data_IF_822944393659
#
_entry.id   IF_822944393659
#
_cell.length_a   1.000
_cell.length_b   1.000
_cell.length_c   1.000
_cell.angle_alpha   90.00
_cell.angle_beta   90.00
_cell.angle_gamma   90.00
#
_symmetry.space_group_name_H-M   'P 1'
#
loop_
_entity.id
_entity.type
_entity.pdbx_description
1 polymer ?
#
# COMPACT_ATOMS: atom_id res chain seq x y z
N UNK A 1 1.01 -11.85 -8.42
CA UNK A 1 2.11 -10.68 -8.40
C UNK A 1 3.19 -10.60 -8.88
N UNK A 2 3.40 -9.76 -9.95
CA UNK A 2 4.83 -9.39 -10.90
C UNK A 2 5.77 -8.73 -10.28
N UNK A 3 6.75 -8.40 -10.14
CA UNK A 3 7.56 -7.32 -8.90
C UNK A 3 7.97 -6.59 -10.51
N UNK A 4 7.65 -5.24 -10.22
CA UNK A 4 8.33 -4.13 -11.00
C UNK A 4 9.50 -3.66 -11.56
N UNK A 5 10.09 -3.88 -12.38
CA UNK A 5 11.32 -3.92 -12.82
C UNK A 5 11.14 -2.33 -13.20
N UNK A 6 12.16 -1.69 -11.97
CA UNK A 6 12.73 -0.16 -12.52
C UNK A 6 13.94 -0.50 -13.76
N UNK A 7 13.69 0.76 -14.41
CA UNK A 7 13.94 1.38 -15.46
C UNK A 7 15.55 1.24 -15.26
N UNK A 8 16.67 0.88 -16.22
CA UNK A 8 17.88 1.51 -16.27
C UNK A 8 18.22 2.73 -16.13
N UNK A 9 19.56 3.14 -14.87
CA UNK A 9 19.81 4.27 -15.10
C UNK A 9 21.20 4.59 -15.24
N UNK A 10 21.82 6.02 -15.81
CA UNK A 10 23.00 6.28 -15.99
C UNK A 10 23.61 7.57 -15.00
N UNK A 11 24.86 7.17 -14.20
CA UNK A 11 24.98 8.33 -13.89
C UNK A 11 26.57 8.43 -14.21
N UNK A 12 27.15 10.02 -14.35
CA UNK A 12 28.15 10.42 -15.10
C UNK A 12 28.96 10.96 -13.30
N UNK A 13 30.20 10.52 -13.26
CA UNK A 13 30.80 10.59 -11.63
C UNK A 13 32.29 10.89 -12.05
N UNK A 14 32.40 12.49 -12.91
CA UNK A 14 33.77 13.00 -13.12
C UNK A 14 33.99 12.23 -14.32
N UNK A 15 34.97 11.06 -14.43
CA UNK A 15 35.60 10.44 -15.49
C UNK A 15 35.14 9.41 -15.50
N UNK A 16 34.34 8.76 -14.78
CA UNK A 16 33.53 7.66 -14.71
C UNK A 16 32.53 7.42 -15.12
N UNK A 17 31.89 6.37 -15.79
CA UNK A 17 30.62 6.31 -16.01
C UNK A 17 30.30 4.85 -15.74
N UNK A 18 28.78 5.38 -14.56
CA UNK A 18 28.69 4.45 -13.77
C UNK A 18 27.51 3.70 -14.41
N UNK A 19 26.38 2.59 -14.30
CA UNK A 19 25.34 1.80 -14.84
C UNK A 19 25.36 1.06 -14.34
N UNK A 20 23.66 1.29 -13.56
CA UNK A 20 22.93 0.72 -12.46
C UNK A 20 21.85 0.24 -13.49
N UNK A 21 21.88 -1.35 -13.41
CA UNK A 21 21.25 -1.88 -13.92
C UNK A 21 20.46 -3.36 -12.97
N UNK A 22 19.20 -3.13 -13.40
CA UNK A 22 17.60 -3.50 -12.06
C UNK A 22 18.71 -5.40 -11.90
N UNK A 23 18.84 -6.09 -10.56
CA UNK A 23 18.79 -7.34 -10.73
C UNK A 23 17.68 -8.08 -11.02
N UNK A 24 17.34 -9.30 -11.81
CA UNK A 24 16.21 -10.34 -11.66
C UNK A 24 15.77 -10.65 -10.67
N UNK A 25 14.63 -10.72 -10.42
CA UNK A 25 14.06 -11.17 -9.06
C UNK A 25 13.95 -10.01 -8.00
N UNK A 26 14.65 -9.20 -8.30
CA UNK A 26 15.03 -7.99 -7.39
C UNK A 26 14.07 -6.40 -7.23
N UNK A 27 12.98 -6.29 -6.57
CA UNK A 27 12.84 -4.98 -6.71
C UNK A 27 13.60 -3.36 -6.65
N UNK A 28 14.23 -3.65 -5.80
CA UNK A 28 15.24 -2.49 -5.25
C UNK A 28 16.66 -2.76 -5.54
N UNK A 29 17.05 -3.83 -5.69
CA UNK A 29 18.56 -4.05 -5.57
C UNK A 29 18.70 -3.53 -7.52
N UNK A 30 20.10 -2.63 -7.43
CA UNK A 30 20.98 -2.34 -8.35
C UNK A 30 22.28 -2.96 -8.32
N UNK A 31 22.76 -3.61 -9.81
CA UNK A 31 24.00 -3.77 -9.82
C UNK A 31 24.50 -2.73 -10.15
N UNK A 32 25.80 -2.06 -9.76
CA UNK A 32 26.05 -0.69 -11.00
C UNK A 32 27.46 -1.17 -11.35
N UNK A 33 27.43 -1.31 -12.85
CA UNK A 33 29.18 -1.47 -13.38
C UNK A 33 29.63 0.14 -13.56
N UNK A 34 31.07 0.17 -13.52
CA UNK A 34 31.57 1.39 -13.25
C UNK A 34 32.48 1.26 -14.92
N UNK A 35 32.10 2.52 -15.72
CA UNK A 35 33.52 2.14 -16.85
C UNK A 35 34.28 3.61 -16.81
N UNK A 36 35.10 3.42 -17.18
CA UNK A 36 36.16 4.34 -17.60
C UNK A 36 36.52 4.42 -18.98
N UNK A 37 36.42 5.65 -19.93
CA UNK A 37 36.94 5.06 -21.54
C UNK A 37 36.57 4.21 -22.04
N UNK A 38 34.89 3.44 -21.70
CA UNK A 38 34.35 2.30 -22.22
C UNK A 38 35.26 1.33 -21.59
N UNK A 39 35.86 0.98 -20.93
CA UNK A 39 36.44 -0.40 -20.36
C UNK A 39 35.90 0.08 -18.64
N UNK A 40 35.16 -1.30 -18.23
CA UNK A 40 34.70 -1.38 -17.43
C UNK A 40 35.62 -2.21 -16.54
N UNK A 41 36.12 -1.22 -14.99
CA UNK A 41 36.91 -1.17 -13.95
C UNK A 41 36.19 -2.14 -12.81
N UNK A 42 34.97 -2.47 -12.82
CA UNK A 42 34.22 -2.56 -11.71
C UNK A 42 33.17 -3.40 -11.55
N UNK A 43 32.35 -3.59 -10.62
CA UNK A 43 31.25 -4.12 -10.45
C UNK A 43 30.82 -4.18 -8.74
N UNK A 44 29.33 -3.59 -8.24
CA UNK A 44 29.29 -3.75 -7.36
C UNK A 44 27.64 -3.71 -7.34
N UNK A 45 26.75 -4.83 -6.53
CA UNK A 45 25.63 -4.63 -6.26
C UNK A 45 25.31 -3.93 -4.55
N UNK A 46 23.95 -3.33 -5.05
CA UNK A 46 23.30 -3.06 -3.76
C UNK A 46 22.89 -3.88 -3.40
N UNK A 47 23.27 -4.15 -1.94
CA UNK A 47 22.86 -4.49 -0.26
C UNK A 47 21.03 -3.75 -0.10
N UNK A 48 20.38 -5.33 -0.28
CA UNK A 48 18.84 -4.79 0.61
C UNK A 48 19.04 -3.72 1.60
N UNK A 49 18.67 -2.56 1.84
CA UNK A 49 18.56 -1.55 3.17
C UNK A 49 17.28 -2.59 4.37
N UNK A 50 17.64 -2.07 5.47
CA UNK A 50 16.75 -2.65 6.24
C UNK A 50 15.69 -2.17 6.04
N UNK A 51 15.51 -0.67 5.74
CA UNK A 51 13.89 -0.45 5.07
C UNK A 51 12.89 -1.42 4.14
N UNK A 52 13.77 -1.66 3.26
CA UNK A 52 13.92 -2.99 2.01
C UNK A 52 13.22 -4.21 2.52
N UNK A 53 14.08 -4.95 3.71
CA UNK A 53 13.53 -6.14 4.18
C UNK A 53 12.01 -5.33 5.27
N UNK A 54 12.20 -4.36 5.89
CA UNK A 54 10.69 -4.29 6.61
C UNK A 54 9.25 -3.45 6.25
N UNK A 55 9.92 -3.18 4.74
CA UNK A 55 9.00 -3.05 3.49
C UNK A 55 8.28 -4.81 3.31
N UNK A 56 8.57 -5.64 3.04
CA UNK A 56 8.73 -6.67 2.40
C UNK A 56 8.01 -7.93 3.74
N UNK A 57 8.90 -6.94 5.07
CA UNK A 57 7.99 -8.23 6.33
C UNK A 57 6.27 -7.44 6.62
N UNK A 58 6.95 -6.12 6.88
CA UNK A 58 5.34 -5.68 7.44
C UNK A 58 5.71 -4.23 6.77
N UNK A 59 4.66 -4.75 5.33
CA UNK A 59 4.07 -3.32 3.84
C UNK A 59 3.32 -2.42 5.28
N UNK A 60 3.85 -0.99 4.82
CA UNK A 60 2.69 -0.10 5.53
C UNK A 60 1.29 -0.13 5.39
N UNK A 61 0.55 0.11 6.55
CA UNK A 61 -0.88 0.12 5.80
C UNK A 61 -1.52 0.72 5.11
N UNK A 62 -1.74 0.55 4.06
CA UNK A 62 -2.68 1.60 2.70
C UNK A 62 -3.83 1.85 3.49
N UNK A 63 -4.08 2.95 3.61
CA UNK A 63 -5.17 3.76 4.33
C UNK A 63 -6.43 3.07 3.12
N UNK A 64 -7.45 2.50 3.85
CA UNK A 64 -8.42 2.19 2.81
C UNK A 64 -9.27 2.97 2.16
N UNK A 65 -8.96 2.41 0.18
CA UNK A 65 -9.19 3.64 -0.55
C UNK A 65 -10.75 3.86 -0.31
N UNK A 66 -10.93 4.84 -0.49
CA UNK A 66 -12.35 6.24 0.07
C UNK A 66 -12.70 6.24 -1.65
N UNK A 67 -13.70 4.91 -1.62
CA UNK A 67 -14.34 4.89 -3.06
C UNK A 67 -14.80 6.50 -3.17
N UNK A 68 -14.44 7.59 -4.07
CA UNK A 68 -14.99 8.26 -4.67
C UNK A 68 -16.14 8.10 -4.41
N UNK A 69 -17.42 8.53 -3.50
CA UNK A 69 -18.57 8.79 -3.46
C UNK A 69 -19.01 10.23 -4.38
N UNK A 70 -19.00 10.06 -5.41
CA UNK A 70 -19.76 11.23 -6.68
C UNK A 70 -21.44 10.96 -5.85
N UNK A 71 -21.62 11.82 -4.61
CA UNK A 71 -23.08 11.83 -4.03
C UNK A 71 -23.57 12.55 -5.44
N UNK A 72 -24.20 12.33 -5.98
CA UNK A 72 -25.24 12.70 -7.56
C UNK A 72 -25.69 14.01 -6.70
N UNK A 73 -24.75 14.90 -7.39
CA UNK A 73 -24.85 16.66 -7.85
C UNK A 73 -26.59 16.66 -7.16
N UNK A 74 -26.78 17.09 -6.01
CA UNK A 74 -27.96 17.42 -5.21
C UNK A 74 -29.19 18.53 -6.63
N UNK A 75 -29.97 17.44 -7.45
CA UNK A 75 -30.83 18.34 -8.95
C UNK A 75 -31.41 19.20 -7.33
N UNK A 76 -31.88 20.64 -8.10
CA UNK A 76 -32.86 21.41 -7.85
C UNK A 76 -34.30 20.81 -7.15
N UNK A 77 -34.08 20.96 -5.75
CA UNK A 77 -35.47 19.96 -5.04
C UNK A 77 -36.65 20.23 -5.49
N UNK A 78 -37.28 19.17 -5.89
CA UNK A 78 -39.06 19.79 -6.43
C UNK A 78 -39.59 20.57 -5.26
N UNK A 79 -40.41 21.40 -5.81
CA UNK A 79 -41.16 22.73 -5.08
C UNK A 79 -42.13 21.50 -4.24
N UNK A 80 -41.82 21.56 -2.48
CA UNK A 80 -42.60 20.69 -1.54
C UNK A 80 -41.48 19.80 -1.31
N UNK A 81 -39.99 19.63 -1.50
CA UNK A 81 -39.30 18.63 -0.85
C UNK A 81 -38.78 18.60 0.58
N UNK A 82 -39.20 17.97 1.32
CA UNK A 82 -38.92 17.87 2.85
C UNK A 82 -36.85 17.85 2.77
N UNK A 83 -36.53 18.92 3.70
CA UNK A 83 -35.03 18.97 3.88
C UNK A 83 -34.71 18.31 4.42
N UNK A 84 -33.41 17.11 3.74
CA UNK A 84 -33.10 16.11 4.43
C UNK A 84 -32.56 16.51 5.78
N UNK A 85 -32.40 16.15 7.39
CA UNK A 85 -32.30 16.06 8.04
C UNK A 85 -31.03 16.24 8.42
N UNK A 86 -30.39 17.20 9.02
CA UNK A 86 -29.07 17.84 9.12
C UNK A 86 -28.80 16.31 10.26
N UNK A 87 -27.47 15.47 9.62
CA UNK A 87 -26.90 14.64 10.11
C UNK A 87 -25.91 15.48 11.27
N UNK A 88 -26.36 15.80 12.52
CA UNK A 88 -25.66 15.83 13.65
C UNK A 88 -24.81 14.52 13.72
N UNK A 89 -23.73 14.29 13.97
CA UNK A 89 -22.85 13.45 14.21
C UNK A 89 -23.11 12.70 15.65
N UNK A 90 -24.13 12.34 15.81
CA UNK A 90 -23.86 11.39 16.91
C UNK A 90 -23.24 9.87 16.81
N UNK A 91 -22.24 10.02 17.48
CA UNK A 91 -21.15 8.39 17.70
C UNK A 91 -22.05 7.40 17.35
N UNK A 92 -22.01 7.08 16.20
CA UNK A 92 -22.93 5.53 16.00
C UNK A 92 -21.98 4.40 16.29
N UNK A 93 -22.10 3.98 17.86
CA UNK A 93 -21.52 2.75 18.14
C UNK A 93 -21.68 1.59 16.26
N UNK A 94 -20.40 1.05 16.41
CA UNK A 94 -20.45 0.61 14.49
C UNK A 94 -21.66 -0.47 14.62
N UNK A 95 -21.94 -0.70 13.66
CA UNK A 95 -23.39 -1.55 12.99
C UNK A 95 -22.50 -2.96 13.19
N UNK A 96 -23.02 -3.75 14.60
CA UNK A 96 -23.12 -4.77 14.46
C UNK A 96 -23.67 -5.71 13.88
N UNK A 97 -23.62 -6.18 12.38
CA UNK A 97 -24.60 -7.07 11.61
C UNK A 97 -24.92 -7.70 13.05
N UNK A 98 -26.35 -8.65 13.39
CA UNK A 98 -27.19 -8.93 14.06
C UNK A 98 -26.43 -10.62 13.29
N UNK A 99 -25.94 -11.24 14.06
CA UNK A 99 -25.49 -13.03 13.54
C UNK A 99 -26.61 -13.12 12.72
N UNK A 100 -26.97 -13.87 11.60
CA UNK A 100 -28.14 -14.72 10.96
C UNK A 100 -28.71 -15.87 12.43
N UNK A 101 -29.90 -15.83 12.58
CA UNK A 101 -30.72 -16.78 13.70
C UNK A 101 -30.20 -18.15 13.54
N UNK A 102 -29.66 -18.70 12.16
CA UNK A 102 -29.20 -20.34 12.45
C UNK A 102 -27.92 -20.81 12.78
N UNK A 103 -27.41 -19.60 13.72
CA UNK A 103 -25.86 -20.12 14.26
C UNK A 103 -26.34 -19.71 15.94
N UNK A 104 -26.28 -20.96 16.62
CA UNK A 104 -26.20 -21.35 17.37
C UNK A 104 -25.04 -21.34 18.33
N UNK A 105 -24.09 -20.54 19.21
CA UNK A 105 -23.19 -20.50 19.92
C UNK A 105 -23.32 -21.39 20.71
N UNK A 106 -24.04 -22.30 21.14
CA UNK A 106 -23.91 -22.97 22.87
C UNK A 106 -23.20 -23.95 22.79
N UNK A 107 -21.66 -23.14 23.01
CA UNK A 107 -20.40 -24.28 22.71
C UNK A 107 -19.19 -23.87 23.51
N UNK A 108 -19.02 -22.53 23.77
CA UNK A 108 -17.92 -21.95 24.75
C UNK A 108 -18.43 -21.22 26.04
N UNK A 109 -17.79 -22.70 26.67
CA UNK A 109 -17.59 -22.53 27.90
C UNK A 109 -17.12 -21.72 28.81
N UNK A 110 -18.01 -20.74 29.81
CA UNK A 110 -16.98 -19.88 30.47
C UNK A 110 -15.53 -20.52 31.64
N UNK A 111 -14.61 -19.45 31.00
CA UNK A 111 -13.51 -19.86 32.18
C UNK A 111 -13.91 -19.24 33.50
N UNK A 112 -13.79 -20.35 34.40
CA UNK A 112 -14.28 -20.16 35.97
C UNK A 112 -12.58 -19.07 36.26
N UNK A 113 -13.13 -18.45 36.67
CA UNK A 113 -12.57 -17.65 37.80
C UNK A 113 -12.01 -18.94 38.84
N UNK A 114 -10.40 -19.18 38.55
CA UNK A 114 -9.42 -19.29 40.22
C UNK A 114 -8.14 -18.66 39.92
#
# INVERSE_FOLDING_TARGET
MSIPIRARARFMIGKYEVIAEPIPYSTQMLRYNVYLDKTRIGATVSMPSESDCRFLEKPPVVPPLKVFNMTGRPGRPKKGAVKPAVVLERDQPGFREKLPSDVTLDGLGKPEDR
#
